data_IF_063122523011
#
_entry.id   IF_063122523011
#
_cell.length_a   1.000
_cell.length_b   1.000
_cell.length_c   1.000
_cell.angle_alpha   90.00
_cell.angle_beta   90.00
_cell.angle_gamma   90.00
#
_symmetry.space_group_name_H-M   'P 1'
#
loop_
_entity.id
_entity.type
_entity.pdbx_description
1 polymer ?
#
# COMPACT_ATOMS: atom_id res chain seq x y z
N UNK A 1 11.87 24.59 6.97
CA UNK A 1 12.06 23.56 5.85
C UNK A 1 10.79 23.12 5.03
N UNK A 2 10.46 23.74 4.01
CA UNK A 2 9.22 23.62 2.92
C UNK A 2 8.54 21.96 2.58
N UNK A 3 7.64 21.75 2.51
CA UNK A 3 7.28 20.61 2.12
C UNK A 3 6.69 20.86 0.05
N UNK A 4 7.57 19.98 -0.43
CA UNK A 4 7.37 20.04 -1.41
C UNK A 4 6.42 19.16 -2.50
N UNK A 5 5.84 19.04 -3.68
CA UNK A 5 4.79 17.73 -4.12
C UNK A 5 5.17 18.20 -5.54
N UNK A 6 6.01 16.98 -6.00
CA UNK A 6 6.62 16.77 -6.95
C UNK A 6 5.85 15.45 -8.05
N UNK A 7 5.50 15.69 -9.27
CA UNK A 7 4.98 14.50 -9.88
C UNK A 7 6.56 13.52 -10.13
N UNK A 8 6.41 11.88 -9.80
CA UNK A 8 7.05 11.48 -10.37
C UNK A 8 7.10 10.71 -11.86
N UNK A 9 8.49 11.02 -12.38
CA UNK A 9 8.37 10.48 -13.43
C UNK A 9 9.51 9.23 -13.52
N UNK A 10 9.61 9.10 -15.13
CA UNK A 10 10.43 7.85 -15.58
C UNK A 10 11.42 7.54 -14.57
N UNK A 11 12.43 8.49 -14.03
CA UNK A 11 13.80 8.87 -13.62
C UNK A 11 13.46 8.11 -12.13
N UNK A 12 12.38 8.61 -11.61
CA UNK A 12 12.23 7.93 -10.14
C UNK A 12 11.48 6.62 -9.88
N UNK A 13 11.57 5.79 -11.16
CA UNK A 13 10.96 4.25 -11.12
C UNK A 13 11.84 3.62 -10.29
N UNK A 14 13.06 3.68 -10.20
CA UNK A 14 13.79 2.44 -8.90
C UNK A 14 13.40 3.14 -7.21
N UNK A 15 13.00 4.73 -6.81
CA UNK A 15 12.99 5.07 -5.99
C UNK A 15 11.08 4.40 -5.73
N UNK A 16 10.54 4.53 -6.48
CA UNK A 16 8.84 4.03 -6.36
C UNK A 16 9.25 2.13 -6.25
N UNK A 17 9.91 1.69 -6.98
CA UNK A 17 10.00 0.47 -6.65
C UNK A 17 10.41 -0.35 -5.14
N UNK A 18 11.78 0.85 -4.88
CA UNK A 18 12.05 0.33 -3.33
C UNK A 18 11.14 1.16 -2.26
N UNK A 19 10.26 1.65 -2.88
CA UNK A 19 8.68 2.24 -1.71
C UNK A 19 7.85 1.35 -1.62
N UNK A 20 7.49 0.77 -2.89
CA UNK A 20 6.66 -0.92 -3.31
C UNK A 20 7.27 -1.98 -2.64
N UNK A 21 7.95 -1.86 -2.68
CA UNK A 21 8.84 -3.21 -1.95
C UNK A 21 8.68 -3.22 -0.05
N UNK A 22 9.21 -2.35 0.51
CA UNK A 22 8.52 -2.02 1.25
C UNK A 22 7.16 -1.75 1.94
N UNK A 23 6.71 -1.64 1.38
CA UNK A 23 4.82 -1.38 1.47
C UNK A 23 4.49 -3.26 1.54
N UNK A 24 5.38 -3.93 0.24
CA UNK A 24 4.67 -5.74 -0.07
C UNK A 24 5.24 -6.29 1.52
N UNK A 25 6.76 -5.67 2.18
CA UNK A 25 7.12 -6.48 3.23
C UNK A 25 6.05 -6.58 4.46
N UNK A 26 5.49 -5.03 4.16
CA UNK A 26 4.75 -4.71 6.05
C UNK A 26 3.48 -5.34 5.60
N UNK A 27 2.98 -5.63 4.21
CA UNK A 27 2.05 -6.43 4.15
C UNK A 27 2.46 -7.80 4.63
N UNK A 28 3.45 -8.09 4.64
CA UNK A 28 3.41 -9.63 5.35
C UNK A 28 3.77 -10.86 4.23
N UNK A 29 3.29 -9.94 2.75
CA UNK A 29 3.78 -11.11 1.55
C UNK A 29 4.96 -12.62 1.87
N UNK A 30 4.54 -13.46 1.43
CA UNK A 30 5.35 -14.55 2.12
C UNK A 30 6.91 -14.93 0.97
N UNK A 31 6.51 -13.89 -0.34
CA UNK A 31 7.70 -14.06 -1.39
C UNK A 31 7.94 -12.25 -1.40
N UNK A 32 9.23 -12.20 -1.42
CA UNK A 32 9.96 -10.74 -1.70
C UNK A 32 10.11 -10.20 -2.89
N UNK A 33 9.29 -9.76 -3.67
CA UNK A 33 9.72 -9.17 -5.09
C UNK A 33 10.46 -8.59 -5.60
N UNK A 34 11.20 -9.57 -6.33
CA UNK A 34 12.57 -8.57 -6.76
C UNK A 34 12.36 -7.17 -7.51
N UNK A 35 13.00 -6.56 -6.91
CA UNK A 35 12.83 -5.03 -7.47
C UNK A 35 12.93 -4.69 -9.08
N UNK A 36 13.98 -5.45 -9.84
CA UNK A 36 13.53 -5.69 -11.44
C UNK A 36 12.05 -5.76 -11.95
N UNK A 37 11.89 -6.63 -11.06
CA UNK A 37 9.89 -6.84 -11.53
C UNK A 37 9.54 -6.12 -11.23
N UNK A 38 9.24 -5.38 -9.70
CA UNK A 38 8.58 -3.77 -9.51
C UNK A 38 8.93 -2.63 -10.10
N UNK A 39 10.11 -2.48 -10.80
CA UNK A 39 10.64 -1.17 -11.52
C UNK A 39 9.63 -1.50 -12.95
N UNK A 40 9.71 -2.88 -13.46
CA UNK A 40 8.65 -3.01 -14.31
C UNK A 40 7.10 -2.54 -14.17
N UNK A 41 7.08 -3.26 -13.33
CA UNK A 41 5.05 -3.01 -12.76
C UNK A 41 5.05 -1.30 -12.47
N UNK A 42 6.46 -0.52 -11.80
CA UNK A 42 5.76 0.98 -11.67
C UNK A 42 5.96 1.50 -13.09
N UNK A 43 7.13 1.50 -13.81
CA UNK A 43 7.06 1.73 -15.28
C UNK A 43 5.46 1.84 -16.25
N UNK A 44 5.06 0.39 -16.06
CA UNK A 44 3.65 0.06 -16.58
C UNK A 44 2.67 0.97 -15.88
N UNK A 45 2.53 1.04 -14.78
CA UNK A 45 1.73 2.13 -13.53
C UNK A 45 1.60 3.22 -14.71
N UNK A 46 2.77 3.89 -14.85
CA UNK A 46 2.68 5.53 -14.74
C UNK A 46 2.63 5.45 -17.02
N UNK A 47 2.98 4.63 -17.66
CA UNK A 47 2.69 4.53 -18.65
C UNK A 47 1.27 4.12 -18.98
N UNK A 48 0.37 3.70 -17.92
CA UNK A 48 -0.74 3.23 -17.88
C UNK A 48 -1.97 4.56 -16.90
N UNK A 49 -1.40 5.73 -17.08
CA UNK A 49 -2.08 6.98 -16.94
C UNK A 49 -2.10 6.90 -14.80
N UNK A 50 -1.71 6.20 -14.42
CA UNK A 50 -0.84 6.86 -12.85
C UNK A 50 -0.21 7.56 -12.91
N UNK A 51 -0.50 8.78 -11.94
CA UNK A 51 0.19 9.87 -11.50
C UNK A 51 0.97 9.29 -9.91
N UNK A 52 1.62 9.38 -10.08
CA UNK A 52 2.29 9.16 -9.02
C UNK A 52 3.42 10.52 -8.22
N UNK A 53 3.20 10.84 -6.66
CA UNK A 53 3.84 12.13 -6.36
C UNK A 53 4.73 11.75 -5.73
N UNK A 54 5.38 12.16 -5.49
CA UNK A 54 6.79 12.75 -4.09
C UNK A 54 6.19 13.90 -3.26
N UNK A 55 6.66 13.62 -2.23
CA UNK A 55 6.66 14.66 -1.19
C UNK A 55 7.59 15.07 -0.69
N UNK A 56 8.35 16.03 -0.81
CA UNK A 56 9.80 15.95 -0.32
C UNK A 56 10.42 17.32 0.52
N UNK A 57 10.91 17.37 1.56
CA UNK A 57 11.54 18.11 2.40
C UNK A 57 12.83 17.97 2.15
N UNK A 58 13.31 18.89 1.99
CA UNK A 58 14.78 19.61 1.09
C UNK A 58 15.10 18.45 -0.30
N UNK A 59 16.05 17.10 -0.19
CA UNK A 59 16.43 16.11 -0.77
C UNK A 59 15.60 14.93 -0.62
N UNK A 60 14.62 14.98 0.32
CA UNK A 60 14.06 13.55 1.47
C UNK A 60 12.57 13.64 0.99
N UNK A 61 12.27 12.04 0.33
CA UNK A 61 11.21 11.82 0.91
C UNK A 61 10.36 11.75 1.81
N UNK A 62 9.36 12.27 2.00
CA UNK A 62 8.81 12.44 3.31
C UNK A 62 6.95 11.86 3.58
N UNK A 63 6.86 10.79 4.11
CA UNK A 63 5.30 10.46 3.75
C UNK A 63 4.28 11.26 5.41
N UNK A 64 4.87 11.13 6.11
CA UNK A 64 3.92 11.68 7.55
C UNK A 64 3.69 13.17 6.95
N UNK A 65 4.29 14.11 6.61
CA UNK A 65 4.33 15.47 6.27
C UNK A 65 3.48 15.55 5.04
N UNK A 66 3.69 14.86 3.67
CA UNK A 66 2.69 14.52 2.75
C UNK A 66 1.61 14.58 2.86
N UNK A 67 0.76 13.75 3.47
CA UNK A 67 -0.50 13.10 4.11
C UNK A 67 -1.53 14.96 4.05
N UNK A 68 -1.15 15.91 4.92
CA UNK A 68 -1.97 17.44 4.80
C UNK A 68 -2.08 17.83 3.66
N UNK A 69 -0.57 17.32 2.90
CA UNK A 69 -0.83 18.34 1.11
C UNK A 69 -2.00 17.55 0.36
N UNK A 70 -1.59 16.23 0.50
CA UNK A 70 -2.50 15.62 -0.43
C UNK A 70 -4.16 16.15 0.09
N UNK A 71 -4.62 15.94 0.78
CA UNK A 71 -5.80 16.76 1.58
C UNK A 71 -6.27 17.93 0.82
N UNK A 72 -5.04 18.50 0.74
CA UNK A 72 -5.36 20.25 0.40
C UNK A 72 -5.27 19.81 -1.28
N UNK A 73 -4.43 19.18 -2.11
CA UNK A 73 -4.39 18.54 -3.27
C UNK A 73 -5.66 18.23 -4.08
N UNK A 74 -6.47 17.22 -3.45
CA UNK A 74 -7.13 16.18 -4.03
C UNK A 74 -8.73 17.49 -2.99
N UNK A 75 -8.78 18.53 -2.73
CA UNK A 75 -9.58 19.38 -2.30
C UNK A 75 -10.68 18.62 -1.49
N UNK A 76 -10.37 17.57 -0.80
CA UNK A 76 -11.02 16.78 0.21
C UNK A 76 -11.09 16.99 1.84
N UNK A 77 -12.02 17.09 2.71
CA UNK A 77 -11.61 16.84 4.34
C UNK A 77 -11.80 15.24 4.63
N UNK A 78 -12.13 14.18 3.71
CA UNK A 78 -12.46 12.98 3.71
C UNK A 78 -11.46 12.02 2.81
N UNK A 79 -11.37 10.85 3.65
CA UNK A 79 -10.48 9.60 2.75
C UNK A 79 -10.48 8.53 3.39
N UNK A 80 -11.28 7.19 2.95
CA UNK A 80 -10.96 6.22 3.42
C UNK A 80 -9.76 5.76 3.09
N UNK A 81 -9.03 4.48 3.62
CA UNK A 81 -8.27 3.81 3.36
C UNK A 81 -8.12 2.63 3.71
N UNK A 82 -8.03 1.68 2.71
CA UNK A 82 -7.84 -0.04 3.38
C UNK A 82 -6.72 -0.50 3.60
N UNK A 83 -6.27 -0.92 4.95
CA UNK A 83 -4.95 -1.49 5.33
C UNK A 83 -5.40 -2.71 5.82
N UNK A 84 -4.81 -3.74 5.32
CA UNK A 84 -4.56 -5.49 5.80
C UNK A 84 -4.37 -5.23 7.15
N UNK A 85 -5.21 -6.16 7.81
CA UNK A 85 -5.52 -6.60 9.59
C UNK A 85 -3.96 -6.90 10.31
N UNK A 86 -3.13 -7.82 9.67
CA UNK A 86 -1.51 -8.04 9.86
C UNK A 86 -0.96 -7.09 9.67
N UNK A 87 -1.48 -6.07 8.84
CA UNK A 87 0.12 -4.47 8.63
C UNK A 87 -0.25 -3.96 9.61
N UNK A 88 0.10 -4.07 10.63
CA UNK A 88 0.42 -3.27 12.10
C UNK A 88 1.13 -1.80 11.89
N UNK A 89 2.18 -1.98 11.15
CA UNK A 89 2.74 -0.54 10.97
C UNK A 89 2.02 0.36 10.37
N UNK A 90 1.35 -0.11 8.97
CA UNK A 90 0.34 0.80 8.27
C UNK A 90 -0.78 0.95 9.20
N UNK A 91 -1.64 0.27 10.13
CA UNK A 91 -2.40 0.40 10.92
C UNK A 91 -1.93 2.23 11.68
N UNK A 92 -0.68 1.74 12.32
CA UNK A 92 0.04 2.50 13.63
C UNK A 92 0.23 4.01 12.52
N UNK A 93 0.84 3.83 11.02
CA UNK A 93 1.05 5.10 10.60
C UNK A 93 -0.28 5.68 10.13
N UNK A 94 -1.40 5.45 9.38
CA UNK A 94 -2.76 6.02 9.75
C UNK A 94 -3.46 6.40 10.62
N UNK A 95 -2.67 5.68 11.66
CA UNK A 95 -3.46 6.59 12.92
C UNK A 95 -2.93 7.61 13.86
N UNK A 96 -1.42 7.60 13.34
CA UNK A 96 -0.65 8.84 13.73
C UNK A 96 -1.56 10.00 12.88
N UNK A 97 -1.67 10.03 12.00
CA UNK A 97 -2.09 11.02 10.94
C UNK A 97 -3.40 11.20 11.28
N UNK A 98 -4.56 10.89 12.39
CA UNK A 98 -5.87 11.05 12.51
C UNK A 98 -6.68 10.20 12.25
N UNK A 99 -6.77 9.40 11.37
CA UNK A 99 -7.50 8.15 10.77
C UNK A 99 -7.88 7.23 11.87
N UNK A 100 -9.05 7.33 11.56
CA UNK A 100 -10.32 5.84 12.34
C UNK A 100 -10.63 5.18 11.70
N UNK A 101 -10.85 3.82 13.22
CA UNK A 101 -11.31 2.32 12.00
C UNK A 101 -12.63 2.96 11.48
N UNK A 102 -13.19 2.46 9.96
CA UNK A 102 -14.55 2.40 9.93
C UNK A 102 -14.96 0.94 9.74
N UNK A 103 -14.39 0.19 9.39
CA UNK A 103 -14.74 -1.09 8.80
C UNK A 103 -13.80 -2.00 9.62
N UNK A 104 -14.35 -3.54 9.32
CA UNK A 104 -13.33 -4.55 9.87
C UNK A 104 -13.83 -5.55 8.39
N UNK A 105 -12.71 -6.34 7.89
CA UNK A 105 -13.19 -6.88 6.26
C UNK A 105 -12.66 -8.41 7.26
N UNK A 106 -13.76 -9.57 6.88
CA UNK A 106 -13.42 -10.47 7.37
C UNK A 106 -13.81 -11.74 6.24
N UNK A 107 -12.63 -13.19 6.23
CA UNK A 107 -12.50 -13.73 5.36
C UNK A 107 -12.43 -14.94 6.31
N UNK A 108 -13.67 -15.98 6.07
CA UNK A 108 -13.61 -17.43 6.60
C UNK A 108 -12.61 -18.05 5.67
N UNK A 109 -11.91 -18.85 5.76
CA UNK A 109 -10.91 -19.80 4.49
C UNK A 109 -11.96 -20.92 4.34
N UNK A 110 -11.76 -21.79 3.24
CA UNK A 110 -13.12 -23.21 3.15
C UNK A 110 -11.87 -23.94 3.59
N UNK A 111 -12.59 -24.47 4.63
CA UNK A 111 -12.18 -25.85 5.33
C UNK A 111 -11.93 -26.77 4.15
N UNK A 112 -11.03 -27.56 4.14
CA UNK A 112 -11.33 -28.74 3.16
C UNK A 112 -12.02 -29.41 4.20
N UNK A 113 -13.49 -29.85 3.12
CA UNK A 113 -14.29 -31.24 3.78
C UNK A 113 -13.67 -32.40 3.19
N UNK A 114 -12.87 -32.88 4.15
CA UNK A 114 -11.97 -34.11 3.82
C UNK A 114 -13.43 -34.77 3.69
N UNK A 115 -13.69 -35.15 2.50
CA UNK A 115 -14.45 -36.72 1.93
C UNK A 115 -13.67 -38.00 2.31
N UNK A 116 -13.30 -38.38 3.48
CA UNK A 116 -13.01 -39.49 3.60
C UNK A 116 -13.75 -40.52 4.86
N UNK A 117 -14.32 -41.34 4.21
CA UNK A 117 -15.20 -42.55 5.56
C UNK A 117 -15.69 -42.20 6.26
N UNK A 118 -16.96 -43.32 5.46
CA UNK A 118 -18.19 -44.25 6.12
C UNK A 118 -19.15 -43.84 6.25
N UNK A 119 -20.00 -44.33 5.71
CA UNK A 119 -20.64 -46.05 6.13
C UNK A 119 -21.26 -47.00 5.19
N UNK A 120 -20.89 -48.12 5.11
CA UNK A 120 -21.68 -49.08 4.32
C UNK A 120 -22.84 -49.66 4.71
N UNK A 121 -23.39 -50.29 3.96
CA UNK A 121 -24.88 -50.36 4.16
C UNK A 121 -26.34 -50.39 2.93
N UNK A 122 -26.05 -51.82 2.70
CA UNK A 122 -27.44 -52.26 2.03
C UNK A 122 -27.32 -52.07 0.49
#
# INVERSE_FOLDING_TARGET
MELRVEEAGHQDVELLADMNRQLIEDEGHDHPLEIPKLKIRMEALLRGGYRAYLFMQGEEVRGRVAFGRLLEILDTGALDVEVLSWNKRGQAFWKSLGFAERSVYLRREGGMNDVTASDSGH
#
